data_IF_830694270762
#
_entry.id   IF_830694270762
#
_cell.length_a   1.000
_cell.length_b   1.000
_cell.length_c   1.000
_cell.angle_alpha   90.00
_cell.angle_beta   90.00
_cell.angle_gamma   90.00
#
_symmetry.space_group_name_H-M   'P 1'
#
loop_
_entity.id
_entity.type
_entity.pdbx_description
1 polymer ?
#
# COMPACT_ATOMS: atom_id res chain seq x y z
N UNK A 1 19.44 -26.19 8.52
CA UNK A 1 18.67 -25.25 7.58
C UNK A 1 18.95 -23.78 7.85
N UNK A 2 18.96 -23.23 6.37
CA UNK A 2 18.78 -21.42 6.80
C UNK A 2 17.71 -21.34 7.85
N UNK A 3 16.50 -21.71 8.06
CA UNK A 3 15.42 -21.79 8.93
C UNK A 3 16.01 -21.61 10.22
N UNK A 4 16.90 -22.28 10.89
CA UNK A 4 17.32 -22.78 11.95
C UNK A 4 17.82 -21.40 12.59
N UNK A 5 18.38 -20.65 11.60
CA UNK A 5 19.37 -19.37 11.92
C UNK A 5 18.38 -18.59 12.11
N UNK A 6 17.02 -18.49 12.30
CA UNK A 6 16.26 -17.42 12.85
C UNK A 6 15.32 -17.58 13.61
N UNK A 7 15.18 -16.55 14.18
CA UNK A 7 14.37 -16.34 14.85
C UNK A 7 12.81 -16.22 14.88
N UNK A 8 11.93 -16.84 15.82
CA UNK A 8 10.73 -16.72 15.75
C UNK A 8 9.58 -15.74 15.44
N UNK A 9 10.41 -14.70 15.54
CA UNK A 9 10.09 -13.02 15.27
C UNK A 9 10.73 -12.88 14.03
N UNK A 10 11.55 -13.33 13.14
CA UNK A 10 11.72 -13.30 12.02
C UNK A 10 11.26 -13.87 11.07
N UNK A 11 10.84 -15.05 11.52
CA UNK A 11 10.14 -16.06 10.44
C UNK A 11 8.76 -15.58 10.43
N UNK A 12 8.14 -14.72 11.54
CA UNK A 12 6.60 -14.39 11.25
C UNK A 12 6.68 -12.77 10.53
N UNK A 13 7.87 -11.93 10.68
CA UNK A 13 8.23 -11.13 9.67
C UNK A 13 8.17 -11.07 8.34
N UNK A 14 9.16 -12.11 8.06
CA UNK A 14 9.51 -12.23 6.52
C UNK A 14 8.36 -12.83 6.13
N UNK A 15 8.00 -14.03 6.73
CA UNK A 15 6.01 -14.61 6.48
C UNK A 15 5.00 -14.15 6.15
N UNK A 16 5.07 -13.48 6.98
CA UNK A 16 3.51 -12.13 7.35
C UNK A 16 3.65 -11.28 6.20
N UNK A 17 4.97 -10.13 6.19
CA UNK A 17 5.01 -9.21 5.28
C UNK A 17 5.10 -9.93 3.67
N UNK A 18 5.58 -11.22 3.14
CA UNK A 18 5.62 -11.85 2.21
C UNK A 18 4.00 -11.88 1.31
N UNK A 19 3.03 -12.43 2.84
CA UNK A 19 1.77 -12.78 2.52
C UNK A 19 0.74 -11.57 2.15
N UNK A 20 1.22 -10.40 2.79
CA UNK A 20 0.44 -9.15 2.71
C UNK A 20 1.40 -8.76 1.07
N UNK A 21 2.29 -8.39 1.45
CA UNK A 21 2.79 -8.31 -0.57
C UNK A 21 2.26 -8.58 -1.67
N UNK A 22 2.32 -10.34 -1.54
CA UNK A 22 1.53 -10.89 -2.74
C UNK A 22 0.02 -10.67 -2.75
N UNK A 23 -0.58 -10.74 -1.47
CA UNK A 23 -2.28 -10.23 -1.75
C UNK A 23 -2.34 -9.04 -1.74
N UNK A 24 -1.18 -8.00 -1.84
CA UNK A 24 -1.66 -6.55 -2.09
C UNK A 24 -0.95 -6.77 -3.61
N UNK A 25 -0.21 -7.35 -4.00
CA UNK A 25 0.27 -7.47 -5.49
C UNK A 25 -1.03 -8.26 -6.64
N UNK A 26 -1.68 -9.28 -5.96
CA UNK A 26 -2.74 -9.98 -6.42
C UNK A 26 -4.05 -9.04 -6.95
N UNK A 27 -4.30 -8.36 -5.76
CA UNK A 27 -5.62 -7.03 -5.53
C UNK A 27 -5.82 -6.22 -6.45
N UNK A 28 -4.20 -5.73 -6.00
CA UNK A 28 -3.68 -4.29 -7.20
C UNK A 28 -4.22 -4.67 -8.50
N UNK A 29 -3.28 -5.73 -8.90
CA UNK A 29 -3.36 -6.56 -10.31
C UNK A 29 -4.65 -6.51 -10.85
N UNK A 30 -5.53 -7.12 -10.23
CA UNK A 30 -6.74 -7.61 -10.17
C UNK A 30 -7.39 -6.43 -10.64
N UNK A 31 -7.91 -5.32 -9.94
CA UNK A 31 -8.10 -3.74 -9.67
C UNK A 31 -7.52 -3.19 -11.40
N UNK A 32 -6.35 -3.10 -11.44
CA UNK A 32 -5.44 -2.93 -12.63
C UNK A 32 -6.01 -3.23 -13.76
N UNK A 33 -6.03 -4.93 -14.17
CA UNK A 33 -6.66 -5.42 -15.09
C UNK A 33 -7.90 -5.52 -15.28
N UNK A 34 -9.00 -4.81 -14.82
CA UNK A 34 -10.70 -4.12 -15.37
C UNK A 34 -10.15 -3.58 -15.94
N UNK A 35 -9.13 -2.43 -15.95
CA UNK A 35 -9.03 -1.42 -17.25
C UNK A 35 -8.90 -2.04 -18.49
N UNK A 36 -8.56 -2.85 -18.75
CA UNK A 36 -8.08 -3.55 -20.01
C UNK A 36 -10.05 -3.80 -20.41
N UNK A 37 -10.66 -4.17 -19.83
CA UNK A 37 -11.78 -4.52 -20.18
C UNK A 37 -12.95 -3.71 -20.27
N UNK A 38 -12.91 -2.58 -19.22
CA UNK A 38 -13.74 -1.18 -19.07
C UNK A 38 -13.53 0.06 -19.62
N UNK A 39 -12.22 -0.03 -20.05
CA UNK A 39 -11.59 1.59 -20.30
C UNK A 39 -11.47 2.71 -19.40
N UNK A 40 -11.48 1.91 -18.07
CA UNK A 40 -11.77 3.23 -17.20
C UNK A 40 -10.31 3.46 -16.68
N UNK A 41 -9.45 4.58 -16.97
CA UNK A 41 -8.51 4.65 -16.52
C UNK A 41 -8.14 4.88 -14.70
N UNK A 42 -9.04 5.06 -14.41
CA UNK A 42 -9.13 5.34 -12.96
C UNK A 42 -9.07 3.80 -12.26
N UNK A 43 -9.32 2.94 -12.64
CA UNK A 43 -8.64 1.80 -12.46
C UNK A 43 -7.46 1.29 -12.03
N UNK A 44 -6.82 1.84 -13.45
CA UNK A 44 -5.30 1.16 -13.64
C UNK A 44 -4.41 2.43 -12.50
N UNK A 45 -4.89 3.35 -12.72
CA UNK A 45 -4.45 4.27 -11.25
C UNK A 45 -4.75 3.40 -9.68
N UNK A 46 -5.79 3.53 -9.49
CA UNK A 46 -6.34 2.54 -8.39
C UNK A 46 -5.38 1.56 -7.96
N UNK A 47 -5.26 0.46 -9.16
CA UNK A 47 -4.95 -1.03 -9.00
C UNK A 47 -3.25 -0.69 -8.75
N UNK A 48 -2.12 -0.05 -9.38
CA UNK A 48 -0.67 0.51 -9.75
C UNK A 48 -1.22 0.54 -8.27
N UNK A 49 -1.41 1.68 -7.75
CA UNK A 49 -1.32 2.93 -6.19
C UNK A 49 -1.02 1.52 -5.54
N UNK A 50 -2.06 0.93 -5.52
CA UNK A 50 -2.69 -0.39 -3.96
C UNK A 50 -1.24 -1.31 -3.94
N UNK A 51 -0.81 -1.72 -5.20
CA UNK A 51 0.00 -2.94 -5.01
C UNK A 51 1.62 -1.88 -5.26
N UNK A 52 1.99 -0.71 -5.47
CA UNK A 52 3.18 -0.23 -4.58
C UNK A 52 2.78 0.37 -3.31
N UNK A 53 1.88 -0.01 -3.00
CA UNK A 53 1.86 1.15 -1.69
C UNK A 53 1.25 0.07 -0.56
N UNK A 54 1.71 -1.37 -0.76
CA UNK A 54 2.28 -2.98 -0.21
C UNK A 54 3.97 -2.75 -0.19
N UNK A 55 4.69 -2.08 -0.78
CA UNK A 55 5.92 -2.15 -0.83
C UNK A 55 6.74 -1.60 0.15
N UNK A 56 6.74 -1.21 1.61
CA UNK A 56 7.36 -1.44 2.66
C UNK A 56 7.52 -3.02 2.78
N UNK A 57 6.78 -3.69 2.03
CA UNK A 57 6.70 -5.16 2.83
C UNK A 57 7.35 -6.01 1.93
N UNK A 58 8.00 -5.42 0.88
CA UNK A 58 7.95 -6.28 -0.34
C UNK A 58 10.03 -6.65 0.09
N UNK A 59 10.71 -5.51 0.93
CA UNK A 59 11.62 -5.55 1.30
C UNK A 59 12.01 -6.79 1.98
N UNK A 60 11.24 -7.04 3.28
CA UNK A 60 11.13 -7.92 4.47
C UNK A 60 10.55 -9.52 3.33
N UNK A 61 9.33 -9.55 2.35
CA UNK A 61 9.39 -10.60 2.12
C UNK A 61 10.18 -11.37 0.89
N UNK A 62 10.77 -10.35 0.53
CA UNK A 62 12.13 -10.65 -0.88
C UNK A 62 13.19 -10.97 -0.40
N UNK A 63 13.35 -10.40 0.63
CA UNK A 63 15.02 -10.83 1.63
C UNK A 63 14.74 -12.03 2.39
N UNK A 64 13.56 -12.11 2.96
CA UNK A 64 13.22 -13.49 3.53
C UNK A 64 13.08 -14.83 2.51
N UNK A 65 12.58 -14.74 1.53
CA UNK A 65 12.81 -15.79 -0.12
C UNK A 65 14.14 -15.68 -0.19
N UNK A 66 14.73 -14.65 -0.21
CA UNK A 66 16.57 -15.15 -0.75
C UNK A 66 17.42 -15.55 0.39
N UNK A 67 17.29 -15.47 2.12
CA UNK A 67 17.72 -15.78 3.46
C UNK A 67 17.12 -17.85 3.06
N UNK A 68 16.36 -17.64 2.28
CA UNK A 68 15.74 -19.30 2.89
C UNK A 68 16.68 -20.02 1.70
N UNK A 69 15.70 -19.55 0.13
CA UNK A 69 16.53 -20.17 -0.59
C UNK A 69 17.87 -20.04 -1.29
N UNK A 70 18.28 -18.80 -0.73
CA UNK A 70 20.21 -18.74 -1.22
C UNK A 70 20.92 -18.71 -0.17
N UNK A 71 20.61 -18.03 1.04
CA UNK A 71 21.10 -18.03 2.23
C UNK A 71 21.67 -16.74 2.44
N UNK A 72 21.24 -15.40 1.58
CA UNK A 72 21.67 -14.33 1.75
C UNK A 72 20.67 -13.28 2.07
N UNK A 73 20.92 -12.22 2.70
CA UNK A 73 20.11 -10.90 2.65
C UNK A 73 20.06 -9.96 1.93
N UNK A 74 19.33 -9.27 1.52
CA UNK A 74 19.50 -8.26 0.60
C UNK A 74 20.30 -7.14 1.38
N UNK A 75 21.06 -6.56 0.46
CA UNK A 75 21.82 -5.45 0.88
C UNK A 75 20.87 -4.46 0.82
N UNK A 76 21.68 -3.24 1.75
CA UNK A 76 21.32 -2.34 2.38
C UNK A 76 20.17 -1.68 1.20
N UNK A 77 20.93 -0.79 0.31
CA UNK A 77 20.35 -0.32 -0.65
C UNK A 77 19.25 -0.74 -1.50
N UNK A 78 19.43 -2.17 -2.08
CA UNK A 78 18.27 -2.63 -2.87
C UNK A 78 17.15 -3.03 -1.78
N UNK A 79 17.22 -3.24 -0.41
CA UNK A 79 16.56 -3.66 0.43
C UNK A 79 15.11 -2.29 0.58
N UNK A 80 16.28 -1.26 1.16
CA UNK A 80 15.51 0.32 0.81
C UNK A 80 14.95 0.66 -0.10
N UNK A 81 15.55 1.07 -1.24
CA UNK A 81 14.69 0.94 -2.57
C UNK A 81 13.61 0.41 -2.83
N UNK A 82 13.21 -0.99 -2.67
CA UNK A 82 11.89 -1.75 -2.99
C UNK A 82 11.19 -1.26 -1.41
N UNK A 83 11.60 -0.77 -0.47
CA UNK A 83 10.27 -0.58 0.55
C UNK A 83 9.98 1.11 0.50
N UNK A 84 11.05 2.28 0.02
CA UNK A 84 10.72 3.47 0.00
C UNK A 84 10.50 4.20 -1.62
N UNK A 85 11.10 3.75 -2.46
CA UNK A 85 11.83 4.46 -3.50
C UNK A 85 10.58 3.89 -4.67
N UNK A 86 9.64 3.56 -4.39
CA UNK A 86 8.43 3.23 -4.87
C UNK A 86 7.45 4.12 -4.25
N UNK A 87 7.18 4.85 -3.38
CA UNK A 87 6.51 5.74 -2.80
C UNK A 87 5.76 6.76 -3.58
N UNK A 88 7.24 7.44 -4.20
CA UNK A 88 6.81 8.16 -5.53
C UNK A 88 5.61 8.19 -6.50
N UNK A 89 5.99 6.95 -6.75
CA UNK A 89 4.89 6.78 -7.99
C UNK A 89 3.25 6.14 -7.48
N UNK A 90 3.23 5.85 -6.47
CA UNK A 90 2.05 4.93 -5.67
C UNK A 90 1.24 6.75 -5.74
N UNK A 91 1.96 7.64 -5.02
CA UNK A 91 1.22 9.09 -4.87
C UNK A 91 0.86 9.71 -6.95
N UNK A 92 1.86 9.06 -7.31
CA UNK A 92 1.15 9.91 -8.79
C UNK A 92 -0.17 8.47 -9.31
N UNK A 93 0.07 7.86 -9.18
CA UNK A 93 -0.56 6.46 -9.55
C UNK A 93 -2.30 6.78 -9.11
N UNK A 94 -2.08 7.44 -7.67
CA UNK A 94 -3.00 7.73 -6.52
C UNK A 94 -4.05 8.42 -7.27
N UNK A 95 -2.86 9.75 -7.39
CA UNK A 95 -3.57 11.31 -7.31
C UNK A 95 -4.00 11.74 -9.03
N UNK A 96 -3.68 10.73 -10.03
CA UNK A 96 -4.11 10.85 -11.33
C UNK A 96 -5.73 9.93 -11.54
N UNK A 97 -5.52 8.58 -10.77
CA UNK A 97 -7.25 8.04 -10.65
C UNK A 97 -7.69 9.13 -9.59
N UNK A 98 -7.66 9.66 -8.55
CA UNK A 98 -8.62 10.32 -7.79
C UNK A 98 -8.89 11.75 -8.65
N UNK A 99 -8.17 12.40 -9.19
CA UNK A 99 -8.53 13.13 -10.54
C UNK A 99 -9.36 12.89 -10.88
N UNK A 100 -9.33 11.68 -11.75
CA UNK A 100 -10.43 11.30 -12.71
C UNK A 100 -11.65 11.51 -12.14
N UNK A 101 -11.74 11.05 -10.97
CA UNK A 101 -13.10 10.70 -9.86
C UNK A 101 -13.42 11.96 -9.37
N UNK A 102 -12.46 12.72 -8.86
CA UNK A 102 -13.29 13.73 -7.72
C UNK A 102 -13.18 15.23 -8.80
N UNK A 103 -12.40 15.66 -9.47
CA UNK A 103 -11.81 17.22 -10.14
C UNK A 103 -11.46 17.06 -11.80
N UNK A 104 -12.12 18.36 -12.14
CA UNK A 104 -12.13 18.13 -13.40
C UNK A 104 -11.02 18.58 -14.36
N UNK A 105 -10.20 18.92 -13.07
CA UNK A 105 -8.71 19.65 -14.19
C UNK A 105 -7.48 18.08 -13.79
N UNK A 106 -7.58 17.27 -14.05
CA UNK A 106 -6.90 15.99 -14.09
C UNK A 106 -5.15 16.02 -14.33
N UNK A 107 -5.09 16.72 -15.65
CA UNK A 107 -3.75 16.53 -16.22
C UNK A 107 -2.91 17.64 -14.45
N UNK A 108 -3.44 18.70 -14.78
CA UNK A 108 -2.97 19.76 -14.07
C UNK A 108 -2.31 19.19 -12.75
N UNK A 109 -3.74 18.77 -11.78
CA UNK A 109 -3.37 17.69 -10.07
C UNK A 109 -2.30 16.90 -10.35
N UNK A 110 -1.91 15.57 -11.56
CA UNK A 110 -1.27 14.77 -12.04
C UNK A 110 0.08 14.99 -12.07
N UNK A 111 0.62 16.54 -12.71
CA UNK A 111 1.15 17.26 -13.42
C UNK A 111 2.37 17.66 -12.03
N UNK A 112 0.88 18.61 -11.48
CA UNK A 112 1.79 19.49 -9.81
C UNK A 112 2.14 17.83 -9.01
N UNK A 113 1.95 16.78 -8.90
CA UNK A 113 2.11 15.52 -8.06
C UNK A 113 3.37 15.05 -8.86
N UNK A 114 3.32 14.73 -9.85
CA UNK A 114 4.41 14.13 -10.17
C UNK A 114 5.58 15.07 -10.54
N UNK A 115 5.55 16.63 -10.09
CA UNK A 115 6.78 17.34 -9.85
C UNK A 115 6.99 17.00 -8.41
N UNK A 116 6.62 17.10 -7.45
CA UNK A 116 6.57 16.96 -5.93
C UNK A 116 7.10 15.36 -6.21
N UNK A 117 6.70 14.77 -6.82
CA UNK A 117 7.13 13.57 -6.68
C UNK A 117 8.58 13.26 -7.40
N UNK A 118 9.09 13.81 -8.25
CA UNK A 118 10.20 13.90 -9.21
C UNK A 118 11.23 14.53 -8.36
N UNK A 119 10.81 15.72 -7.46
CA UNK A 119 11.88 16.23 -6.56
C UNK A 119 12.34 15.05 -5.41
N UNK A 120 11.46 14.60 -4.69
CA UNK A 120 11.58 13.57 -3.91
C UNK A 120 12.23 12.61 -4.18
N UNK A 121 12.07 11.92 -5.28
CA UNK A 121 13.03 10.75 -5.77
C UNK A 121 14.23 10.51 -5.94
N UNK A 122 14.61 12.15 -6.61
CA UNK A 122 15.97 12.77 -7.00
C UNK A 122 16.84 12.66 -5.65
N UNK A 123 16.02 13.55 -4.43
CA UNK A 123 16.83 13.44 -3.08
C UNK A 123 16.86 12.13 -2.86
N UNK A 124 16.07 10.96 -2.72
CA UNK A 124 15.76 10.03 -2.29
C UNK A 124 16.78 8.95 -3.20
N UNK A 125 16.86 9.16 -4.23
CA UNK A 125 18.02 8.41 -4.87
C UNK A 125 19.76 8.91 -4.39
N UNK A 126 20.10 10.32 -4.21
CA UNK A 126 20.93 10.81 -3.41
C UNK A 126 21.73 10.39 -2.60
N UNK A 127 20.91 10.33 -1.78
CA UNK A 127 20.80 9.91 -0.29
C UNK A 127 20.80 8.45 -0.64
N UNK A 128 19.97 7.40 -1.24
CA UNK A 128 20.51 6.13 -0.93
C UNK A 128 22.15 5.47 -1.86
N UNK A 129 22.37 6.22 -2.35
CA UNK A 129 23.92 6.14 -2.79
C UNK A 129 24.75 6.57 -2.19
N UNK A 130 24.70 8.19 -1.34
CA UNK A 130 26.04 8.61 -0.58
C UNK A 130 25.68 8.66 0.73
N UNK A 131 24.39 8.30 1.71
CA UNK A 131 24.26 8.17 3.09
C UNK A 131 22.80 7.28 3.43
N UNK A 132 22.92 6.07 3.15
CA UNK A 132 21.66 5.20 3.74
C UNK A 132 21.44 5.22 4.62
N UNK A 133 22.06 5.67 6.17
CA UNK A 133 21.10 5.98 7.04
C UNK A 133 20.54 7.41 7.50
N UNK A 134 20.47 7.70 6.41
CA UNK A 134 19.80 9.19 6.23
C UNK A 134 17.85 8.19 6.00
N UNK A 135 17.91 7.06 5.52
CA UNK A 135 16.65 6.56 4.94
C UNK A 135 16.07 5.71 6.23
N UNK A 136 17.04 5.03 6.70
CA UNK A 136 16.85 4.26 7.89
C UNK A 136 17.76 3.00 8.21
N UNK A 137 17.85 2.24 9.08
CA UNK A 137 18.44 1.00 9.68
C UNK A 137 17.39 0.10 9.77
N UNK A 138 18.32 -1.44 9.63
CA UNK A 138 18.11 -2.37 9.63
C UNK A 138 17.71 -3.31 11.14
N UNK A 139 16.98 -3.38 11.73
CA UNK A 139 16.68 -3.73 12.93
C UNK A 139 16.29 -5.40 12.68
N UNK A 140 17.24 -6.30 13.22
CA UNK A 140 17.45 -7.91 12.49
C UNK A 140 17.77 -7.89 11.20
N UNK A 141 16.90 -9.53 10.57
CA UNK A 141 17.02 -9.58 9.53
C UNK A 141 16.06 -8.99 8.09
N UNK A 142 14.97 -8.72 8.88
CA UNK A 142 13.87 -8.18 8.29
C UNK A 142 13.29 -7.24 7.80
N UNK A 143 13.67 -6.58 9.28
CA UNK A 143 12.94 -5.62 10.12
C UNK A 143 13.36 -4.14 9.52
N UNK A 144 13.49 -2.90 9.68
CA UNK A 144 13.63 -1.57 9.65
C UNK A 144 12.82 -0.41 10.38
N UNK A 145 13.82 0.31 10.61
CA UNK A 145 13.35 1.40 11.01
C UNK A 145 13.37 2.87 10.38
N UNK A 146 12.31 3.42 9.75
CA UNK A 146 12.17 4.79 8.80
C UNK A 146 12.78 6.10 9.95
N UNK A 147 13.79 6.39 8.79
CA UNK A 147 14.20 7.68 9.79
C UNK A 147 13.57 9.11 9.34
N UNK A 148 13.76 9.99 10.20
CA UNK A 148 12.40 11.14 9.80
C UNK A 148 12.57 11.29 8.18
N UNK A 149 13.66 11.42 7.11
CA UNK A 149 12.93 11.94 5.98
C UNK A 149 12.72 10.74 5.36
N UNK A 150 12.65 9.50 5.91
CA UNK A 150 11.58 8.90 4.57
C UNK A 150 9.98 8.79 5.86
N UNK A 151 10.04 8.94 6.75
CA UNK A 151 8.63 8.92 7.66
C UNK A 151 8.10 10.06 7.24
N UNK A 152 8.47 11.20 6.97
CA UNK A 152 7.95 12.59 5.97
C UNK A 152 7.03 12.01 5.30
N UNK A 153 7.95 11.45 4.36
CA UNK A 153 7.45 11.26 2.93
C UNK A 153 6.06 10.36 2.84
N UNK A 154 6.00 9.33 4.17
CA UNK A 154 5.34 8.19 3.92
C UNK A 154 4.24 8.96 4.31
N UNK A 155 4.25 9.73 5.44
CA UNK A 155 3.08 10.62 6.24
C UNK A 155 2.23 11.26 5.57
N UNK A 156 3.44 12.10 4.27
CA UNK A 156 2.33 13.05 3.26
C UNK A 156 1.43 12.16 2.54
N UNK A 157 2.20 10.99 1.75
CA UNK A 157 1.65 10.47 0.99
C UNK A 157 0.45 9.60 1.64
N UNK A 158 0.69 9.90 2.70
CA UNK A 158 -0.78 8.59 3.72
C UNK A 158 -1.57 10.10 3.82
N UNK A 159 -1.27 10.96 4.02
CA UNK A 159 -2.65 11.84 4.38
C UNK A 159 -2.94 12.60 3.02
N UNK A 160 -2.66 12.07 2.07
CA UNK A 160 -2.89 12.55 0.42
C UNK A 160 -3.93 11.72 0.31
N UNK A 161 -3.41 10.58 0.74
CA UNK A 161 -4.29 9.49 0.08
C UNK A 161 -5.99 9.52 1.14
N UNK A 162 -5.34 10.02 2.04
CA UNK A 162 -6.46 9.26 3.17
C UNK A 162 -7.85 10.39 3.29
N UNK A 163 -7.18 11.76 2.86
CA UNK A 163 -8.34 13.41 2.51
C UNK A 163 -9.05 12.89 1.09
N UNK A 164 -8.29 12.75 -0.12
CA UNK A 164 -8.98 11.98 -1.26
C UNK A 164 -9.97 11.06 -1.08
N UNK A 165 -8.94 9.95 -0.41
CA UNK A 165 -10.58 8.77 0.18
C UNK A 165 -11.85 8.74 0.34
N UNK A 166 -11.38 9.88 1.75
CA UNK A 166 -12.41 10.50 2.73
C UNK A 166 -13.35 10.88 1.65
N UNK A 167 -13.10 12.09 0.97
CA UNK A 167 -13.89 12.90 -0.16
C UNK A 167 -14.39 11.77 -1.06
N UNK A 168 -14.03 10.64 -2.03
CA UNK A 168 -14.36 9.80 -2.62
C UNK A 168 -15.11 9.40 -1.94
N UNK A 169 -15.42 8.64 -0.44
CA UNK A 169 -16.21 7.80 -0.02
C UNK A 169 -17.41 8.58 0.41
N UNK A 170 -17.60 9.86 0.76
CA UNK A 170 -18.78 11.18 0.94
C UNK A 170 -19.38 10.73 -0.23
N UNK A 171 -18.90 11.53 -1.77
CA UNK A 171 -19.55 11.16 -2.59
C UNK A 171 -20.21 10.16 -3.13
N UNK A 172 -19.43 8.86 -2.86
CA UNK A 172 -20.16 7.59 -2.83
C UNK A 172 -21.26 6.91 -1.91
N UNK A 173 -20.86 7.67 -0.77
CA UNK A 173 -22.12 7.29 -0.18
C UNK A 173 -23.59 8.02 -0.17
N UNK A 174 -23.29 9.62 -0.41
CA UNK A 174 -24.44 10.13 -1.27
C UNK A 174 -24.99 9.50 -2.66
N UNK A 175 -24.23 9.00 -3.50
CA UNK A 175 -24.82 8.73 -4.83
C UNK A 175 -26.31 7.93 -4.59
N UNK A 176 -27.40 8.30 -5.98
CA UNK A 176 -28.66 7.91 -5.44
C UNK A 176 -28.38 5.96 -6.05
N UNK A 177 -27.07 6.25 -6.62
CA UNK A 177 -27.29 3.83 -7.00
C UNK A 177 -26.61 3.65 -5.65
N UNK A 178 -27.58 2.24 -5.63
CA UNK A 178 -27.11 1.56 -4.30
C UNK A 178 -25.68 1.10 -4.44
N UNK A 179 -25.25 0.71 -5.80
CA UNK A 179 -24.19 0.01 -6.06
C UNK A 179 -22.85 0.73 -5.90
N UNK A 180 -23.08 1.77 -5.85
CA UNK A 180 -22.36 3.10 -5.74
C UNK A 180 -21.97 3.40 -4.30
N UNK A 181 -23.14 2.92 -3.31
CA UNK A 181 -23.06 3.60 -2.20
C UNK A 181 -22.76 2.37 -1.03
N UNK A 182 -22.76 0.95 -1.77
CA UNK A 182 -22.17 -0.26 -0.91
C UNK A 182 -20.72 0.15 -1.42
N UNK A 183 -20.35 0.33 -2.65
CA UNK A 183 -18.80 0.57 -2.97
C UNK A 183 -18.37 1.57 -1.81
N UNK A 184 -18.91 2.50 -1.69
CA UNK A 184 -18.50 3.42 -0.31
C UNK A 184 -18.23 3.30 1.26
N UNK A 185 -19.46 2.25 1.67
CA UNK A 185 -19.12 1.66 2.61
C UNK A 185 -17.88 0.52 2.87
N UNK A 186 -17.64 -0.39 1.72
CA UNK A 186 -16.30 -0.89 2.13
C UNK A 186 -14.89 -0.39 1.75
N UNK A 187 -15.28 1.11 0.84
CA UNK A 187 -13.46 1.65 0.88
C UNK A 187 -13.91 2.42 2.47
N UNK A 188 -14.84 2.57 3.21
CA UNK A 188 -14.59 3.35 4.37
C UNK A 188 -14.40 2.08 5.19
N UNK A 189 -14.40 1.28 5.23
CA UNK A 189 -14.21 -0.01 6.23
C UNK A 189 -12.73 -0.16 5.74
N UNK A 190 -12.07 -0.18 4.70
CA UNK A 190 -10.87 -0.16 4.52
C UNK A 190 -9.97 0.60 4.65
N UNK A 191 -10.17 2.14 4.68
CA UNK A 191 -9.95 3.35 5.34
C UNK A 191 -8.95 3.16 6.61
N UNK A 192 -10.49 2.82 7.02
CA UNK A 192 -10.38 2.53 8.91
C UNK A 192 -9.23 1.55 9.51
N UNK A 193 -9.32 0.18 8.49
CA UNK A 193 -8.66 -0.50 8.84
C UNK A 193 -7.16 -0.38 7.90
N UNK A 194 -7.19 0.23 7.09
CA UNK A 194 -5.78 1.05 7.00
C UNK A 194 -5.04 2.07 8.14
N UNK A 195 -5.88 2.74 8.50
CA UNK A 195 -5.38 3.72 9.46
C UNK A 195 -4.93 3.20 10.77
N UNK A 196 -6.03 2.19 11.31
CA UNK A 196 -5.80 1.04 12.35
C UNK A 196 -4.58 0.39 12.05
N UNK A 197 -4.28 -0.69 11.57
CA UNK A 197 -3.38 -1.58 10.18
C UNK A 197 -1.93 -0.65 10.52
N UNK A 198 -1.98 0.51 9.73
CA UNK A 198 -0.47 0.92 9.53
C UNK A 198 0.02 1.73 11.03
N UNK A 199 -1.55 2.49 11.86
CA UNK A 199 -0.42 3.28 13.17
C UNK A 199 -0.46 1.70 14.16
N UNK A 200 -1.07 0.61 14.41
CA UNK A 200 -0.65 -0.80 15.19
C UNK A 200 0.79 -0.97 14.60
N UNK A 201 1.14 -1.10 13.49
CA UNK A 201 2.32 -1.41 12.45
C UNK A 201 3.51 -0.33 12.89
N UNK A 202 3.49 0.85 13.04
CA UNK A 202 4.22 2.17 13.00
C UNK A 202 4.58 2.67 14.46
N UNK A 203 3.65 2.02 15.63
CA UNK A 203 3.34 2.81 16.58
C UNK A 203 3.80 1.66 18.01
N UNK A 204 3.20 0.68 17.46
CA UNK A 204 3.35 -0.85 18.56
C UNK A 204 4.59 -1.19 18.80
N UNK A 205 5.20 -1.54 19.73
CA UNK A 205 6.58 -2.32 19.72
C UNK A 205 6.21 -3.96 19.00
N UNK A 206 6.86 -4.12 18.13
CA UNK A 206 6.71 -5.25 17.19
C UNK A 206 6.84 -6.34 18.15
N UNK A 207 5.88 -7.16 18.43
CA UNK A 207 6.08 -8.79 19.31
C UNK A 207 5.50 -9.24 18.26
N UNK A 208 5.50 -10.85 18.32
CA UNK A 208 4.84 -11.66 17.19
C UNK A 208 3.30 -11.63 17.23
N UNK A 209 2.82 -11.32 18.35
CA UNK A 209 0.56 -10.82 18.65
C UNK A 209 0.65 -9.74 17.90
N UNK A 210 1.27 -8.83 18.06
CA UNK A 210 0.97 -7.55 17.84
C UNK A 210 1.04 -7.42 16.01
N UNK A 211 2.43 -8.02 15.78
CA UNK A 211 2.44 -8.18 14.25
C UNK A 211 1.52 -8.93 13.77
N UNK A 212 1.21 -9.76 13.77
CA UNK A 212 0.09 -10.63 13.33
C UNK A 212 -1.03 -10.19 13.18
N UNK A 213 -1.53 -9.22 13.98
CA UNK A 213 -2.85 -8.54 14.29
C UNK A 213 -2.79 -7.42 13.40
N UNK A 214 -1.48 -6.62 13.65
CA UNK A 214 -1.74 -5.73 12.70
C UNK A 214 -1.66 -6.21 11.04
N UNK A 215 -0.84 -7.44 10.69
CA UNK A 215 -1.22 -7.92 9.51
C UNK A 215 -2.40 -8.49 8.70
N UNK A 216 -3.25 -8.95 9.92
CA UNK A 216 -4.48 -9.84 9.51
C UNK A 216 -5.18 -8.50 8.94
N UNK A 217 -5.27 -7.28 9.90
CA UNK A 217 -5.95 -6.27 9.66
C UNK A 217 -5.55 -5.57 8.31
N UNK A 218 -4.72 -4.89 7.87
CA UNK A 218 -3.74 -4.76 6.80
C UNK A 218 -4.58 -5.67 5.62
N UNK A 219 -4.51 -7.35 5.72
CA UNK A 219 -4.78 -8.18 4.79
C UNK A 219 -5.95 -7.78 4.56
N UNK A 220 -6.94 -8.02 5.76
CA UNK A 220 -8.74 -7.46 5.36
C UNK A 220 -8.82 -6.32 4.97
N UNK A 221 -8.29 -5.29 5.15
CA UNK A 221 -8.03 -3.84 4.34
C UNK A 221 -7.98 -3.86 3.10
N UNK A 222 -7.12 -4.90 2.29
CA UNK A 222 -6.95 -5.09 0.55
C UNK A 222 -8.55 -5.92 0.23
N UNK A 223 -8.74 -6.87 0.89
CA UNK A 223 -10.39 -7.37 0.63
C UNK A 223 -11.16 -6.42 0.93
N UNK A 224 -11.41 -5.55 1.56
CA UNK A 224 -12.64 -4.96 1.35
C UNK A 224 -12.05 -3.66 0.50
N UNK A 225 -10.88 -3.29 0.08
CA UNK A 225 -10.53 -2.69 -1.24
C UNK A 225 -10.84 -2.84 -2.00
N UNK A 226 -10.38 -4.37 -2.55
CA UNK A 226 -11.49 -4.91 -3.54
C UNK A 226 -12.92 -4.91 -3.71
N UNK A 227 -13.43 -4.90 -2.67
CA UNK A 227 -14.58 -5.39 -2.78
C UNK A 227 -15.85 -3.34 -3.19
N UNK A 228 -15.17 -2.45 -2.38
CA UNK A 228 -14.89 -1.06 -2.87
C UNK A 228 -15.12 -0.82 -4.03
N UNK A 229 -13.95 -1.04 -4.69
CA UNK A 229 -13.76 -0.99 -6.57
C UNK A 229 -14.32 -1.48 -7.35
N UNK A 230 -14.45 -2.98 -6.79
CA UNK A 230 -14.82 -3.73 -8.50
C UNK A 230 -16.38 -4.27 -7.85
N UNK A 231 -16.56 -4.05 -6.94
CA UNK A 231 -18.11 -4.59 -6.15
C UNK A 231 -18.79 -5.86 -7.29
N UNK A 232 -18.09 -7.35 -7.16
CA UNK A 232 -18.97 -8.00 -8.23
C UNK A 232 -20.25 -7.81 -8.32
N UNK A 233 -21.27 -7.95 -9.27
CA UNK A 233 -22.36 -8.07 -9.52
C UNK A 233 -23.59 -9.09 -8.21
N UNK A 234 -22.44 -10.13 -8.19
CA UNK A 234 -23.42 -11.66 -7.14
C UNK A 234 -23.44 -10.45 -5.79
N UNK A 235 -22.41 -10.37 -5.24
CA UNK A 235 -22.54 -9.46 -4.39
C UNK A 235 -23.54 -8.65 -3.94
N UNK A 236 -23.34 -7.35 -5.01
CA UNK A 236 -23.91 -6.41 -5.01
C UNK A 236 -25.76 -7.03 -4.35
N UNK A 237 -26.34 -7.97 -5.46
CA UNK A 237 -27.43 -8.08 -5.86
C UNK A 237 -27.46 -9.05 -4.25
N UNK A 238 -26.90 -9.61 -3.97
CA UNK A 238 -27.23 -10.24 -2.46
C UNK A 238 -27.31 -8.98 -1.45
N UNK A 239 -27.03 -8.18 -1.31
CA UNK A 239 -26.69 -7.04 -0.78
C UNK A 239 -28.08 -5.78 -0.68
N UNK A 240 -28.48 -6.03 -2.18
CA UNK A 240 -29.37 -5.16 -2.32
C UNK A 240 -30.86 -5.90 -1.93
N UNK A 241 -31.14 -7.29 -2.39
CA UNK A 241 -32.33 -7.87 -2.29
C UNK A 241 -32.52 -8.06 -0.63
N UNK A 242 -31.21 -8.13 0.25
CA UNK A 242 -31.49 -8.14 1.61
C UNK A 242 -31.97 -7.08 2.32
N UNK A 243 -33.04 -5.78 1.79
CA UNK A 243 -33.12 -4.68 1.91
C UNK A 243 -34.55 -4.22 1.64
#
# INVERSE_FOLDING_TARGET
MALENLTVLEILEGTTSLIYAITGTIVGLIIAAKYFKRKAPELLGIGISLLLATAPWYGAGISFLTFIFFGFILPDPLYFFINYGLLALVLIFWMNAMSILLFENTQRITLITAIICALYEIVFIIILVTNISMIGTKEGKFNSDATLFSTIFVLIVLVVILITMIIFIRESLQSKNMKIKWKGRFLLIATILLVVGSFMDASVTITPITLMVARIILILRLIFSYLGWLLPDRVANWLIEAR
#
